data_IF_387464220695
#
_entry.id   IF_387464220695
#
_cell.length_a   1.000
_cell.length_b   1.000
_cell.length_c   1.000
_cell.angle_alpha   90.00
_cell.angle_beta   90.00
_cell.angle_gamma   90.00
#
_symmetry.space_group_name_H-M   'P 1'
#
loop_
_entity.id
_entity.type
_entity.pdbx_description
1 polymer ?
#
# COMPACT_ATOMS: atom_id res chain seq x y z
N UNK A 1 -27.19 -14.13 16.05
CA UNK A 1 -27.44 -13.84 14.23
C UNK A 1 -26.05 -14.44 14.36
N UNK A 2 -26.02 -15.77 13.63
CA UNK A 2 -24.97 -15.96 12.85
C UNK A 2 -24.00 -15.25 11.84
N UNK A 3 -22.99 -14.35 12.19
CA UNK A 3 -22.29 -14.11 10.83
C UNK A 3 -21.64 -14.91 9.89
N UNK A 4 -22.39 -14.90 9.18
CA UNK A 4 -21.74 -15.43 7.81
C UNK A 4 -20.71 -14.44 7.15
N UNK A 5 -19.25 -14.99 6.93
CA UNK A 5 -18.40 -14.52 6.59
C UNK A 5 -18.25 -14.60 5.02
N UNK A 6 -18.24 -13.40 4.41
CA UNK A 6 -17.77 -14.01 3.10
C UNK A 6 -16.54 -15.02 2.91
N UNK A 7 -17.06 -15.95 1.94
CA UNK A 7 -15.59 -16.91 1.85
C UNK A 7 -14.63 -16.36 0.84
N UNK A 8 -13.43 -16.48 1.18
CA UNK A 8 -12.22 -15.99 0.16
C UNK A 8 -12.42 -15.94 -1.02
N UNK A 9 -13.07 -17.02 -1.71
CA UNK A 9 -13.50 -16.90 -3.02
C UNK A 9 -14.10 -16.29 -3.80
N UNK A 10 -15.07 -15.72 -2.72
CA UNK A 10 -16.57 -14.57 -3.03
C UNK A 10 -15.84 -13.03 -3.10
N UNK A 11 -14.87 -12.90 -2.13
CA UNK A 11 -13.95 -12.20 -1.91
C UNK A 11 -13.14 -11.59 -3.18
N UNK A 12 -12.44 -12.72 -3.58
CA UNK A 12 -11.90 -12.74 -4.69
C UNK A 12 -12.25 -12.63 -6.04
N UNK A 13 -13.39 -13.03 -6.04
CA UNK A 13 -14.44 -12.75 -7.52
C UNK A 13 -15.25 -11.35 -7.64
N UNK A 14 -15.23 -11.37 -6.05
CA UNK A 14 -15.60 -9.65 -6.50
C UNK A 14 -14.48 -8.38 -6.83
N UNK A 15 -13.00 -8.89 -6.34
CA UNK A 15 -12.19 -8.19 -6.82
C UNK A 15 -11.86 -8.04 -8.23
N UNK A 16 -12.30 -9.06 -9.21
CA UNK A 16 -12.19 -9.34 -10.71
C UNK A 16 -13.03 -8.51 -11.19
N UNK A 17 -14.43 -7.95 -10.73
CA UNK A 17 -15.49 -7.31 -11.32
C UNK A 17 -14.42 -5.93 -12.19
N UNK A 18 -15.08 -5.94 -13.34
CA UNK A 18 -14.52 -4.73 -13.97
C UNK A 18 -14.78 -3.44 -13.71
N UNK A 19 -16.37 -3.06 -13.16
CA UNK A 19 -16.61 -1.69 -13.09
C UNK A 19 -16.33 -1.47 -11.77
N UNK A 20 -16.02 -2.24 -10.52
CA UNK A 20 -14.86 -1.94 -8.95
C UNK A 20 -13.63 -1.50 -9.67
N UNK A 21 -12.74 -2.18 -10.45
CA UNK A 21 -11.42 -2.25 -10.93
C UNK A 21 -11.82 -0.44 -11.45
N UNK A 22 -12.22 -0.35 -12.24
CA UNK A 22 -12.28 1.01 -13.17
C UNK A 22 -12.92 2.16 -11.82
N UNK A 23 -13.60 1.43 -11.15
CA UNK A 23 -14.16 2.55 -9.80
C UNK A 23 -12.97 3.16 -8.97
N UNK A 24 -12.28 1.96 -8.89
CA UNK A 24 -11.21 2.37 -8.22
C UNK A 24 -9.94 2.77 -8.68
N UNK A 25 -9.58 2.95 -9.96
CA UNK A 25 -8.71 3.31 -10.77
C UNK A 25 -9.17 4.42 -11.22
N UNK A 26 -10.21 5.33 -11.36
CA UNK A 26 -10.98 6.56 -11.69
C UNK A 26 -10.84 7.60 -9.85
N UNK A 27 -10.94 6.30 -9.06
CA UNK A 27 -10.85 6.81 -8.10
C UNK A 27 -8.86 7.61 -7.48
N UNK A 28 -8.03 6.30 -7.89
CA UNK A 28 -7.02 6.84 -7.68
C UNK A 28 -5.65 7.91 -8.83
N UNK A 29 -7.22 8.06 -9.71
CA UNK A 29 -6.07 9.25 -10.56
C UNK A 29 -6.41 10.25 -10.48
N UNK A 30 -7.65 10.59 -9.53
CA UNK A 30 -8.41 11.90 -9.39
C UNK A 30 -7.70 12.61 -8.54
N UNK A 31 -7.41 13.78 -8.34
CA UNK A 31 -6.91 14.72 -7.60
C UNK A 31 -7.48 15.27 -6.35
N UNK A 32 -8.45 14.71 -6.23
CA UNK A 32 -8.92 14.72 -4.85
C UNK A 32 -10.02 13.41 -4.45
N UNK A 33 -9.72 12.02 -4.00
CA UNK A 33 -9.82 10.94 -3.82
C UNK A 33 -11.10 10.62 -3.12
N UNK A 34 -10.97 11.63 -1.95
CA UNK A 34 -11.96 11.23 -0.77
C UNK A 34 -13.14 12.41 -1.73
N UNK A 35 -13.46 13.14 -2.12
CA UNK A 35 -14.83 13.70 -2.84
C UNK A 35 -15.14 12.08 -3.66
N UNK A 36 -14.49 11.81 -4.49
CA UNK A 36 -14.57 10.72 -5.43
C UNK A 36 -15.49 9.54 -4.67
N UNK A 37 -14.60 9.02 -3.60
CA UNK A 37 -15.06 8.00 -2.94
C UNK A 37 -16.72 8.53 -2.10
N UNK A 38 -16.82 9.75 -1.28
CA UNK A 38 -18.20 10.12 -1.38
C UNK A 38 -19.04 10.24 -2.21
N UNK A 39 -18.53 10.65 -3.40
CA UNK A 39 -20.17 10.11 -4.54
C UNK A 39 -20.14 9.16 -5.16
N UNK A 40 -18.93 8.29 -5.30
CA UNK A 40 -19.26 6.70 -5.43
C UNK A 40 -20.13 5.97 -4.60
N UNK A 41 -19.51 5.87 -3.40
CA UNK A 41 -20.84 6.04 -2.50
C UNK A 41 -22.01 6.57 -2.46
N UNK A 42 -22.35 7.73 -2.71
CA UNK A 42 -23.66 8.40 -3.38
C UNK A 42 -24.09 8.06 -4.39
N UNK A 43 -23.67 6.93 -5.12
CA UNK A 43 -24.35 6.36 -6.63
C UNK A 43 -24.95 5.31 -6.23
N UNK A 44 -25.95 4.88 -6.79
CA UNK A 44 -26.43 3.49 -7.03
C UNK A 44 -25.87 2.43 -7.36
N UNK A 45 -24.14 2.42 -7.75
CA UNK A 45 -23.27 1.52 -8.09
C UNK A 45 -23.30 0.59 -6.97
N UNK A 46 -22.66 1.25 -5.66
CA UNK A 46 -22.77 0.67 -4.58
C UNK A 46 -24.22 -0.09 -4.27
N UNK A 47 -25.41 0.02 -4.36
CA UNK A 47 -26.43 -0.43 -4.50
C UNK A 47 -26.60 -1.31 -5.43
N UNK A 48 -25.85 -1.60 -6.13
CA UNK A 48 -25.78 -2.42 -7.31
C UNK A 48 -25.02 -3.93 -7.24
N UNK A 49 -24.17 -3.91 -6.66
CA UNK A 49 -23.32 -4.84 -5.80
C UNK A 49 -23.98 -5.80 -4.41
N UNK A 50 -25.39 -4.82 -3.98
CA UNK A 50 -26.22 -5.02 -2.82
C UNK A 50 -27.11 -5.99 -4.03
N UNK A 51 -28.36 -5.77 -5.11
CA UNK A 51 -29.51 -5.99 -5.46
C UNK A 51 -29.07 -7.14 -6.54
N UNK A 52 -27.55 -7.69 -6.98
CA UNK A 52 -27.66 -8.74 -7.40
C UNK A 52 -28.06 -10.03 -7.03
N UNK A 53 -29.16 -10.81 -5.93
CA UNK A 53 -29.64 -11.46 -6.19
C UNK A 53 -31.27 -11.54 -5.61
N UNK A 54 -32.03 -11.40 -6.04
CA UNK A 54 -33.08 -11.10 -5.89
C UNK A 54 -34.01 -11.88 -4.74
N UNK A 55 -34.01 -11.21 -3.37
CA UNK A 55 -34.61 -12.00 -2.43
C UNK A 55 -34.88 -10.98 -1.52
N UNK A 56 -35.64 -10.90 -0.39
CA UNK A 56 -36.21 -9.74 0.57
C UNK A 56 -35.27 -9.85 1.42
N UNK A 57 -33.83 -10.36 1.89
CA UNK A 57 -32.95 -10.18 2.60
C UNK A 57 -32.38 -8.54 2.56
N UNK A 58 -32.29 -8.50 3.97
CA UNK A 58 -31.36 -6.83 4.29
C UNK A 58 -29.99 -7.83 3.63
N UNK A 59 -29.13 -6.85 3.03
CA UNK A 59 -27.22 -7.35 2.44
C UNK A 59 -26.66 -5.93 3.14
N UNK A 60 -26.36 -6.74 4.55
CA UNK A 60 -24.98 -6.21 4.97
C UNK A 60 -24.10 -6.08 3.85
N UNK A 61 -23.21 -5.03 4.15
CA UNK A 61 -22.00 -4.65 3.33
C UNK A 61 -20.59 -5.38 3.96
N UNK A 62 -19.85 -6.52 3.74
CA UNK A 62 -18.48 -6.68 4.48
C UNK A 62 -17.69 -4.92 3.78
N UNK A 63 -16.68 -4.67 5.10
CA UNK A 63 -15.77 -3.98 5.12
C UNK A 63 -14.84 -4.56 4.85
N UNK A 64 -13.68 -4.16 4.69
CA UNK A 64 -12.03 -4.92 4.22
C UNK A 64 -11.47 -3.92 5.03
N UNK A 65 -10.48 -4.01 5.98
CA UNK A 65 -8.89 -2.83 5.57
C UNK A 65 -7.89 -3.66 5.67
N UNK A 66 -7.01 -2.70 5.37
CA UNK A 66 -5.46 -3.60 5.00
C UNK A 66 -4.68 -1.97 4.40
N UNK A 67 -3.81 -2.48 5.75
CA UNK A 67 -2.61 -1.35 5.60
C UNK A 67 -1.91 -0.87 4.45
N UNK A 68 -1.97 -0.25 3.09
CA UNK A 68 -1.21 -0.48 2.16
C UNK A 68 0.33 -0.03 3.03
N UNK A 69 1.09 0.75 3.50
CA UNK A 69 2.15 0.89 3.69
C UNK A 69 2.06 2.06 5.25
N UNK A 70 2.64 1.43 6.17
CA UNK A 70 2.78 2.03 7.51
C UNK A 70 4.03 2.86 7.30
N UNK A 71 4.24 4.18 7.05
CA UNK A 71 5.32 4.41 6.57
C UNK A 71 6.45 4.70 7.27
N UNK A 72 6.16 4.79 8.00
CA UNK A 72 7.76 4.80 9.45
C UNK A 72 8.44 3.45 9.51
N UNK A 73 7.96 2.15 9.51
CA UNK A 73 8.43 0.69 9.41
C UNK A 73 9.01 0.93 7.92
N UNK A 74 8.16 1.25 6.97
CA UNK A 74 8.31 1.12 5.38
C UNK A 74 9.97 1.60 4.87
N UNK A 75 9.83 2.97 5.81
CA UNK A 75 11.13 3.82 6.19
C UNK A 75 12.71 3.12 6.49
N UNK A 76 12.15 2.46 7.96
CA UNK A 76 13.16 1.73 8.76
C UNK A 76 14.03 -0.02 7.58
N UNK A 77 12.84 -0.22 7.00
CA UNK A 77 12.81 -1.60 6.44
C UNK A 77 13.80 -1.15 5.11
N UNK A 78 13.64 0.21 3.94
CA UNK A 78 14.54 0.80 3.26
C UNK A 78 15.75 0.70 3.75
N UNK A 79 15.58 1.26 4.59
CA UNK A 79 17.37 1.72 5.45
C UNK A 79 18.14 0.80 5.17
N UNK A 80 17.28 -0.24 6.07
CA UNK A 80 18.22 -1.52 6.45
C UNK A 80 18.37 -2.73 4.90
N UNK A 81 17.27 -2.55 4.18
CA UNK A 81 17.91 -3.44 3.30
C UNK A 81 18.77 -3.22 1.76
N UNK A 82 18.42 -1.71 2.08
CA UNK A 82 19.25 -1.05 0.99
C UNK A 82 20.37 -0.06 1.63
N UNK A 83 20.98 -0.05 2.63
CA UNK A 83 22.30 0.70 3.04
C UNK A 83 23.66 0.14 2.13
N UNK A 84 24.67 1.29 1.72
CA UNK A 84 26.03 0.83 1.45
C UNK A 84 26.68 1.48 2.34
N UNK A 85 28.23 1.26 2.08
CA UNK A 85 29.24 1.76 2.74
C UNK A 85 29.42 3.44 3.00
N UNK A 86 28.72 4.35 2.14
CA UNK A 86 28.43 5.86 1.97
C UNK A 86 27.41 6.28 1.91
N UNK A 87 25.81 5.55 2.59
CA UNK A 87 24.83 6.18 1.92
C UNK A 87 23.63 4.87 2.03
N UNK A 88 22.78 5.16 1.41
CA UNK A 88 21.28 4.31 1.09
C UNK A 88 20.87 4.72 -0.60
N UNK A 89 20.84 3.35 -0.90
CA UNK A 89 20.50 3.22 -2.40
C UNK A 89 18.47 3.17 -2.31
N UNK A 90 18.62 4.31 -3.45
CA UNK A 90 16.69 4.46 -3.28
C UNK A 90 16.44 3.33 -4.51
N UNK A 91 15.41 2.49 -3.88
CA UNK A 91 14.66 1.73 -4.15
C UNK A 91 13.96 2.41 -6.09
N UNK A 92 14.44 1.58 -6.54
CA UNK A 92 14.07 1.64 -8.22
C UNK A 92 12.55 2.26 -8.26
N UNK A 93 11.65 1.67 -7.82
CA UNK A 93 10.10 2.22 -7.77
C UNK A 93 9.92 3.11 -7.18
N UNK A 94 10.86 4.20 -6.11
CA UNK A 94 10.53 5.35 -5.36
C UNK A 94 11.19 6.60 -6.04
N UNK A 95 12.00 6.29 -7.35
CA UNK A 95 13.01 7.35 -7.99
C UNK A 95 12.11 8.42 -8.41
N UNK A 96 11.18 7.75 -9.31
CA UNK A 96 10.11 8.93 -9.89
C UNK A 96 9.76 10.02 -8.74
N UNK A 97 9.12 9.74 -7.85
CA UNK A 97 8.92 10.40 -6.52
C UNK A 97 9.79 11.40 -5.83
N UNK A 98 11.02 10.59 -6.06
CA UNK A 98 12.39 11.45 -5.14
C UNK A 98 12.82 12.03 -5.81
N UNK A 99 12.42 12.93 -7.14
CA UNK A 99 12.87 14.15 -8.23
C UNK A 99 14.30 13.60 -8.93
N UNK A 100 14.13 12.04 -9.08
CA UNK A 100 15.21 11.47 -9.90
C UNK A 100 16.23 11.45 -9.27
N UNK A 101 16.65 11.41 -7.76
CA UNK A 101 17.57 10.98 -6.98
C UNK A 101 17.39 9.49 -6.83
N UNK A 102 18.76 8.69 -7.00
CA UNK A 102 18.62 7.16 -6.82
C UNK A 102 19.64 6.69 -5.50
N UNK A 103 20.97 8.38 -4.95
CA UNK A 103 21.39 7.52 -3.53
C UNK A 103 21.25 8.78 -2.88
N UNK A 104 21.20 8.09 -1.28
CA UNK A 104 21.33 9.23 -0.02
C UNK A 104 22.84 8.84 0.26
N UNK A 105 22.94 10.00 0.45
CA UNK A 105 24.56 10.22 1.19
C UNK A 105 24.51 10.28 2.37
N UNK A 106 25.58 9.87 3.59
CA UNK A 106 25.50 10.01 4.88
C UNK A 106 26.64 11.15 4.92
N UNK A 107 25.70 11.53 5.67
CA UNK A 107 26.83 13.73 6.09
C UNK A 107 27.84 13.32 6.51
N UNK A 108 28.13 11.81 7.44
CA UNK A 108 29.64 11.81 7.96
C UNK A 108 29.65 10.40 7.60
N UNK A 109 31.08 10.31 6.99
CA UNK A 109 31.28 8.99 6.98
C UNK A 109 31.59 7.56 8.08
N UNK A 110 30.62 6.89 8.34
CA UNK A 110 31.28 6.15 9.19
C UNK A 110 33.20 5.81 9.08
N UNK A 111 33.36 5.78 11.10
CA UNK A 111 34.60 5.63 10.94
C UNK A 111 35.30 4.05 10.87
N UNK A 112 35.90 3.88 9.74
CA UNK A 112 36.59 2.61 9.66
C UNK A 112 36.89 1.86 10.48
N UNK A 113 36.67 0.89 11.23
CA UNK A 113 36.84 -0.15 12.24
C UNK A 113 38.48 0.37 12.30
N UNK A 114 39.34 0.99 13.15
CA UNK A 114 40.03 0.82 14.42
C UNK A 114 40.81 -0.67 13.93
N UNK A 115 41.29 -1.22 12.93
CA UNK A 115 41.74 -2.64 13.01
C UNK A 115 42.93 -2.87 14.05
N UNK A 116 42.91 -3.46 15.66
CA UNK A 116 43.94 -2.88 16.40
C UNK A 116 44.98 -4.25 15.80
N UNK A 117 45.83 -3.72 15.99
CA UNK A 117 47.36 -4.25 15.98
C UNK A 117 47.56 -5.10 17.25
N UNK A 118 47.71 -6.55 16.86
CA UNK A 118 48.28 -7.24 18.08
C UNK A 118 49.47 -7.21 17.69
N UNK A 119 50.00 -6.56 18.70
CA UNK A 119 51.48 -6.47 19.08
C UNK A 119 52.17 -8.30 19.46
N UNK A 120 52.76 -8.56 19.08
CA UNK A 120 53.54 -9.65 18.89
C UNK A 120 54.41 -9.74 20.36
N UNK A 121 54.18 -10.08 21.25
CA UNK A 121 55.22 -10.37 21.98
C UNK A 121 55.56 -11.94 22.68
#
# INVERSE_FOLDING_TARGET
>A
MPVHGASSSEIRDALKDEHLQKLICDIDKSPDPINELDKAMGTDVFCIFTNKNNEQTKQYVHLLNSTLTATERTMCCILENYQKEDGVEIPEALRPFMGGKTFLPFKTKPAAEAKGKKSKA
#
